data_IF_696551080402
#
_entry.id   IF_696551080402
#
_cell.length_a   1.000
_cell.length_b   1.000
_cell.length_c   1.000
_cell.angle_alpha   90.00
_cell.angle_beta   90.00
_cell.angle_gamma   90.00
#
_symmetry.space_group_name_H-M   'P 1'
#
loop_
_entity.id
_entity.type
_entity.pdbx_description
1 polymer ?
#
# COMPACT_ATOMS: atom_id res chain seq x y z
N UNK A 1 20.18 -6.29 -2.24
CA UNK A 1 19.78 -7.19 -3.55
C UNK A 1 20.61 -7.16 -4.61
N UNK A 2 20.73 -8.44 -5.12
CA UNK A 2 21.78 -8.32 -6.28
C UNK A 2 20.89 -7.46 -7.24
N UNK A 3 21.59 -6.94 -8.71
CA UNK A 3 21.69 -5.72 -9.62
C UNK A 3 20.24 -6.36 -10.74
N UNK A 4 21.17 -7.38 -11.10
CA UNK A 4 19.98 -8.36 -12.13
C UNK A 4 18.82 -8.65 -11.79
N UNK A 5 18.43 -9.09 -9.87
CA UNK A 5 17.59 -9.24 -10.02
C UNK A 5 16.59 -8.02 -9.59
N UNK A 6 17.03 -6.44 -9.41
CA UNK A 6 16.07 -5.56 -9.49
C UNK A 6 15.67 -5.17 -10.40
N UNK A 7 16.44 -5.18 -11.50
CA UNK A 7 16.13 -4.75 -12.71
C UNK A 7 15.22 -5.83 -13.44
N UNK A 8 15.06 -7.26 -13.08
CA UNK A 8 14.31 -7.73 -12.89
C UNK A 8 12.84 -7.63 -12.58
N UNK A 9 12.71 -7.66 -11.41
CA UNK A 9 11.52 -6.67 -10.85
C UNK A 9 11.22 -5.50 -10.85
N UNK A 10 11.88 -4.83 -11.81
CA UNK A 10 11.10 -3.54 -12.08
C UNK A 10 11.10 -3.82 -13.46
N UNK A 11 11.09 -4.32 -14.49
CA UNK A 11 10.57 -5.06 -15.81
C UNK A 11 9.17 -5.79 -15.99
N UNK A 12 8.95 -6.74 -14.59
CA UNK A 12 7.64 -7.51 -14.30
C UNK A 12 6.90 -6.31 -13.71
N UNK A 13 7.54 -4.84 -13.10
CA UNK A 13 6.27 -4.21 -12.49
C UNK A 13 6.15 -4.86 -10.82
N UNK A 14 7.32 -4.90 -10.14
CA UNK A 14 6.89 -5.60 -8.64
C UNK A 14 8.19 -4.59 -7.76
N UNK A 15 7.69 -3.05 -8.02
CA UNK A 15 8.37 -1.30 -7.41
C UNK A 15 7.97 -2.45 -5.87
N UNK A 16 6.96 -2.63 -5.02
CA UNK A 16 6.62 -3.00 -3.75
C UNK A 16 7.91 -4.17 -3.15
N UNK A 17 7.77 -5.02 -4.11
CA UNK A 17 9.38 -6.29 -3.51
C UNK A 17 10.48 -5.68 -3.86
N UNK A 18 10.77 -4.45 -4.95
CA UNK A 18 11.94 -3.73 -4.92
C UNK A 18 12.32 -3.09 -3.73
N UNK A 19 11.34 -2.60 -3.33
CA UNK A 19 11.43 -1.46 -1.77
C UNK A 19 11.75 -2.14 -0.54
N UNK A 20 10.58 -3.62 -0.42
CA UNK A 20 10.83 -4.49 0.44
C UNK A 20 11.66 -5.39 0.67
N UNK A 21 12.73 -5.43 0.09
CA UNK A 21 13.05 -7.21 -0.13
C UNK A 21 14.29 -7.31 0.59
N UNK A 22 15.16 -6.18 1.07
CA UNK A 22 15.79 -6.59 2.28
C UNK A 22 15.85 -6.32 3.73
N UNK A 23 14.39 -5.94 3.61
CA UNK A 23 13.63 -6.13 5.09
C UNK A 23 12.77 -7.50 5.52
N UNK A 24 12.48 -7.77 4.50
CA UNK A 24 11.64 -8.99 4.44
C UNK A 24 12.94 -10.16 4.63
N UNK A 25 13.60 -10.29 3.50
CA UNK A 25 14.92 -10.90 3.96
C UNK A 25 15.43 -10.98 5.65
N UNK A 26 15.47 -9.84 5.98
CA UNK A 26 15.96 -9.73 7.42
C UNK A 26 15.06 -10.76 8.11
N UNK A 27 13.91 -10.11 8.41
CA UNK A 27 12.97 -10.75 8.81
C UNK A 27 12.64 -11.79 8.28
N UNK A 28 12.96 -12.89 7.27
CA UNK A 28 12.82 -14.15 7.66
C UNK A 28 13.81 -14.72 8.01
N UNK A 29 15.04 -14.35 7.96
CA UNK A 29 16.58 -14.85 8.89
C UNK A 29 16.00 -14.93 10.13
N UNK A 30 15.68 -13.59 10.61
CA UNK A 30 15.60 -13.48 12.21
C UNK A 30 14.23 -14.59 12.83
N UNK A 31 13.26 -14.73 11.83
CA UNK A 31 12.21 -15.71 12.31
C UNK A 31 12.19 -17.07 11.59
N UNK A 32 13.20 -17.27 10.90
CA UNK A 32 13.64 -18.85 10.17
C UNK A 32 12.59 -19.33 9.55
N UNK A 33 11.97 -18.26 8.96
CA UNK A 33 10.58 -18.55 7.45
C UNK A 33 11.14 -19.39 6.76
N UNK A 34 10.56 -20.43 6.29
CA UNK A 34 10.57 -21.48 5.05
C UNK A 34 10.17 -20.29 3.84
N UNK A 35 10.63 -20.98 2.47
CA UNK A 35 10.84 -20.11 1.20
C UNK A 35 9.65 -20.16 0.87
N UNK A 36 8.12 -20.70 1.14
CA UNK A 36 7.18 -20.29 0.95
C UNK A 36 6.52 -18.75 1.75
N UNK A 37 7.12 -18.77 3.09
CA UNK A 37 6.49 -18.09 3.75
C UNK A 37 7.47 -16.48 3.56
N UNK A 38 8.70 -16.33 2.91
CA UNK A 38 9.26 -15.53 2.32
C UNK A 38 8.42 -14.81 1.17
N UNK A 39 8.21 -15.69 0.28
CA UNK A 39 7.73 -15.45 -0.88
C UNK A 39 6.18 -14.86 -0.53
N UNK A 40 5.36 -15.93 0.33
CA UNK A 40 4.25 -15.34 0.27
C UNK A 40 4.09 -13.50 1.09
N UNK A 41 5.02 -13.25 2.14
CA UNK A 41 5.02 -11.92 2.34
C UNK A 41 5.63 -10.95 1.46
N UNK A 42 6.73 -11.20 0.65
CA UNK A 42 7.41 -10.07 -0.77
C UNK A 42 5.78 -10.33 -1.35
N UNK A 43 5.08 -11.44 -1.76
CA UNK A 43 3.63 -10.44 -2.23
C UNK A 43 2.72 -10.05 -1.94
N UNK A 44 2.51 -10.36 -0.54
CA UNK A 44 1.59 -9.71 0.94
C UNK A 44 2.12 -8.11 -0.09
N UNK A 45 3.45 -7.88 0.57
CA UNK A 45 3.72 -6.11 0.82
C UNK A 45 3.38 -5.62 -0.76
N UNK A 46 4.17 -6.21 -2.33
CA UNK A 46 3.63 -5.89 -2.87
C UNK A 46 1.67 -5.65 -3.59
N UNK A 47 1.03 -6.61 -2.83
CA UNK A 47 -0.57 -6.48 -3.52
C UNK A 47 -0.72 -5.03 -2.37
N UNK A 48 -0.38 -4.77 -1.20
CA UNK A 48 -0.63 -3.90 0.02
C UNK A 48 -0.69 -2.46 -1.09
N UNK A 49 0.79 -2.45 -1.10
CA UNK A 49 1.43 -1.27 -1.83
C UNK A 49 0.67 -0.61 -2.98
N UNK A 50 0.18 -1.65 -4.01
CA UNK A 50 -0.50 -1.42 -5.00
C UNK A 50 -2.32 -1.08 -4.30
N UNK A 51 -2.43 -1.97 -3.52
CA UNK A 51 -3.99 -0.81 -3.11
C UNK A 51 -3.72 0.29 -2.71
N UNK A 52 -2.19 0.95 -1.64
CA UNK A 52 -2.30 2.17 -1.18
C UNK A 52 -1.85 3.23 -2.27
N UNK A 53 -1.75 2.75 -3.20
CA UNK A 53 -0.91 3.70 -4.67
C UNK A 53 -2.36 3.82 -5.33
N UNK A 54 -3.30 2.97 -5.57
CA UNK A 54 -4.33 2.52 -6.14
C UNK A 54 -5.23 4.11 -5.26
N UNK A 55 -5.29 3.59 -3.75
CA UNK A 55 -6.04 4.60 -3.25
C UNK A 55 -5.73 5.96 -3.01
N UNK A 56 -4.38 6.34 -3.04
CA UNK A 56 -3.65 7.63 -2.57
C UNK A 56 -3.56 7.96 -4.55
N UNK A 57 -4.11 7.73 -5.27
CA UNK A 57 -4.13 7.97 -6.54
C UNK A 57 -5.39 8.54 -7.02
N UNK A 58 -6.92 7.83 -6.40
CA UNK A 58 -8.14 8.01 -6.83
C UNK A 58 -8.60 9.30 -5.67
N UNK A 59 -8.25 9.15 -4.89
CA UNK A 59 -8.14 9.99 -3.22
C UNK A 59 -8.21 11.64 -3.92
N UNK A 60 -6.68 11.40 -4.64
CA UNK A 60 -6.55 12.73 -5.33
C UNK A 60 -7.08 13.34 -6.45
N UNK A 61 -7.73 12.44 -7.89
CA UNK A 61 -8.34 12.61 -8.52
C UNK A 61 -9.82 12.79 -7.90
N UNK A 62 -9.92 12.53 -6.98
CA UNK A 62 -11.69 13.26 -6.08
C UNK A 62 -11.76 14.45 -6.11
N UNK A 63 -10.53 15.00 -5.66
CA UNK A 63 -10.81 16.54 -5.81
C UNK A 63 -11.73 16.86 -5.00
N UNK A 64 -11.73 16.40 -3.61
CA UNK A 64 -12.90 16.83 -2.61
C UNK A 64 -12.45 18.26 -1.94
N UNK A 65 -14.14 18.93 -2.60
CA UNK A 65 -14.10 20.58 -2.32
C UNK A 65 -13.73 21.08 -0.92
N UNK A 66 -13.79 20.38 -0.24
CA UNK A 66 -13.11 20.35 1.10
C UNK A 66 -13.13 19.25 1.96
N UNK A 67 -13.03 18.51 3.04
CA UNK A 67 -13.43 17.55 4.44
C UNK A 67 -14.08 18.55 5.03
N UNK A 68 -15.40 18.30 4.89
CA UNK A 68 -16.51 18.69 5.33
C UNK A 68 -16.63 18.25 6.65
N UNK A 69 -15.47 18.60 8.07
CA UNK A 69 -15.87 17.93 8.84
C UNK A 69 -17.25 17.80 9.72
N UNK A 70 -17.98 17.22 10.57
CA UNK A 70 -19.26 16.77 11.18
C UNK A 70 -19.40 18.05 11.56
N UNK A 71 -18.14 19.38 12.50
CA UNK A 71 -18.92 20.34 13.08
C UNK A 71 -19.05 21.63 11.96
N UNK A 72 -19.05 21.62 10.35
CA UNK A 72 -19.13 22.67 9.27
C UNK A 72 -20.20 21.68 8.65
N UNK A 73 -21.28 20.90 9.54
CA UNK A 73 -22.42 20.44 8.74
C UNK A 73 -23.50 21.25 9.18
N UNK A 74 -24.48 22.36 8.49
CA UNK A 74 -25.65 22.47 9.13
C UNK A 74 -26.73 21.66 8.91
N UNK A 75 -26.89 21.26 10.42
CA UNK A 75 -27.70 20.23 10.53
C UNK A 75 -29.18 20.39 10.46
N UNK A 76 -29.60 22.36 10.39
CA UNK A 76 -30.45 22.94 10.29
C UNK A 76 -31.42 22.80 8.95
N UNK A 77 -29.94 22.26 7.54
CA UNK A 77 -30.44 21.76 6.37
C UNK A 77 -30.58 20.14 6.14
N UNK A 78 -30.65 19.76 7.38
CA UNK A 78 -31.13 18.08 7.23
C UNK A 78 -32.02 17.63 8.33
N UNK A 79 -33.30 18.16 8.55
CA UNK A 79 -34.05 17.71 9.72
C UNK A 79 -34.30 16.74 9.86
N UNK A 80 -34.32 15.61 9.51
CA UNK A 80 -34.70 14.33 8.59
C UNK A 80 -33.37 13.53 9.85
N UNK A 81 -32.27 13.90 9.57
CA UNK A 81 -31.15 13.51 10.24
C UNK A 81 -31.14 13.52 11.88
N UNK A 82 -31.69 13.69 12.71
CA UNK A 82 -32.41 13.78 14.21
C UNK A 82 -32.12 13.16 14.77
#
# INVERSE_FOLDING_TARGET
MDDKLREQLKFCRLPGIVECYDDILREARDNSWNHEQFFSNLVEYEVIMRENNRFNRLFKQAKFPNLKTIEQFNFSEAPFLS
#
